data_IF_885930906766
#
_entry.id   IF_885930906766
#
_cell.length_a   1.000
_cell.length_b   1.000
_cell.length_c   1.000
_cell.angle_alpha   90.00
_cell.angle_beta   90.00
_cell.angle_gamma   90.00
#
_symmetry.space_group_name_H-M   'P 1'
#
loop_
_entity.id
_entity.type
_entity.pdbx_description
1 polymer ?
#
# COMPACT_ATOMS: atom_id res chain seq x y z
N UNK A 1 -7.87 10.26 -8.65
CA UNK A 1 -7.53 9.64 -9.16
C UNK A 1 -7.29 7.92 -8.86
N UNK A 2 -8.47 7.40 -8.77
CA UNK A 2 -8.56 6.34 -7.82
C UNK A 2 -9.33 5.20 -8.97
N UNK A 3 -9.99 5.37 -10.25
CA UNK A 3 -9.98 4.69 -10.94
C UNK A 3 -9.93 5.16 -12.38
N UNK A 4 -8.41 5.17 -12.36
CA UNK A 4 -7.62 5.56 -13.51
C UNK A 4 -7.14 4.33 -14.03
N UNK A 5 -7.23 3.93 -15.62
CA UNK A 5 -6.75 3.11 -16.18
C UNK A 5 -4.81 2.89 -16.41
N UNK A 6 -4.51 4.15 -16.41
CA UNK A 6 -2.79 3.97 -15.96
C UNK A 6 -2.82 3.09 -14.40
N UNK A 7 -3.62 3.32 -13.26
CA UNK A 7 -2.90 2.91 -12.11
C UNK A 7 -3.58 1.32 -12.04
N UNK A 8 -4.35 1.05 -12.69
CA UNK A 8 -4.48 -0.44 -12.77
C UNK A 8 -3.56 -1.33 -13.87
N UNK A 9 -3.14 -0.46 -15.24
CA UNK A 9 -2.28 -0.94 -15.90
C UNK A 9 -1.03 -1.30 -15.16
N UNK A 10 -0.52 -0.44 -14.04
CA UNK A 10 0.62 -0.24 -13.22
C UNK A 10 0.72 -1.54 -12.74
N UNK A 11 -0.33 -1.45 -11.56
CA UNK A 11 -0.82 -2.48 -10.32
C UNK A 11 -0.48 -3.79 -11.11
N UNK A 12 -0.88 -4.07 -12.35
CA UNK A 12 -1.47 -5.17 -12.98
C UNK A 12 -0.20 -5.72 -13.67
N UNK A 13 1.01 -4.91 -13.95
CA UNK A 13 2.28 -5.15 -14.38
C UNK A 13 3.01 -6.66 -14.34
N UNK A 14 2.59 -7.66 -14.93
CA UNK A 14 3.56 -8.86 -14.58
C UNK A 14 4.85 -9.30 -14.27
N UNK A 15 5.44 -8.26 -14.34
CA UNK A 15 7.25 -7.82 -13.16
C UNK A 15 6.90 -8.08 -11.61
N UNK A 16 5.58 -7.03 -11.61
CA UNK A 16 5.21 -7.13 -10.31
C UNK A 16 4.50 -8.19 -9.35
N UNK A 17 3.64 -8.51 -10.12
CA UNK A 17 2.85 -9.31 -9.55
C UNK A 17 3.60 -10.98 -9.98
N UNK A 18 4.97 -10.77 -10.79
CA UNK A 18 5.45 -12.28 -10.80
C UNK A 18 6.12 -11.76 -9.38
N UNK A 19 6.92 -11.37 -8.64
CA UNK A 19 7.28 -10.46 -7.63
C UNK A 19 6.34 -11.34 -6.60
N UNK A 20 5.01 -10.68 -6.47
CA UNK A 20 4.12 -10.73 -5.40
C UNK A 20 3.75 -11.81 -4.98
N UNK A 21 3.30 -12.94 -6.59
CA UNK A 21 2.94 -14.18 -6.25
C UNK A 21 4.40 -15.45 -6.47
N UNK A 22 5.37 -15.15 -5.86
CA UNK A 22 6.37 -15.93 -5.22
C UNK A 22 6.29 -15.46 -3.59
N UNK A 23 5.74 -14.90 -2.91
CA UNK A 23 5.43 -15.00 -1.87
C UNK A 23 3.76 -14.92 -1.41
N UNK A 24 2.88 -14.66 -1.97
CA UNK A 24 1.29 -14.71 -1.99
C UNK A 24 0.96 -16.15 -2.62
N UNK A 25 1.24 -16.87 -3.77
CA UNK A 25 0.86 -17.47 -4.41
C UNK A 25 0.34 -16.97 -5.71
N UNK A 26 -0.42 -17.79 -6.37
CA UNK A 26 -1.16 -17.19 -8.29
C UNK A 26 -2.36 -16.52 -7.58
N UNK A 27 -3.15 -16.35 -6.42
CA UNK A 27 -4.43 -15.86 -6.30
C UNK A 27 -4.21 -14.48 -5.91
N UNK A 28 -3.97 -13.22 -6.48
CA UNK A 28 -3.30 -12.31 -6.29
C UNK A 28 -4.55 -11.06 -6.05
N UNK A 29 -4.60 -10.28 -4.86
CA UNK A 29 -5.92 -8.92 -5.37
C UNK A 29 -4.53 -7.72 -4.55
N UNK A 30 -4.71 -6.47 -5.45
CA UNK A 30 -3.91 -5.05 -4.81
C UNK A 30 -5.03 -4.53 -3.88
N UNK A 31 -4.51 -4.78 -2.70
CA UNK A 31 -5.27 -4.16 -1.49
C UNK A 31 -5.17 -2.51 -1.33
N UNK A 32 -4.13 -2.26 -1.91
CA UNK A 32 -4.12 -0.48 -1.66
C UNK A 32 -2.76 -0.05 -2.43
N UNK A 33 -2.42 0.57 -3.10
CA UNK A 33 -1.30 1.67 -3.77
C UNK A 33 -1.40 3.15 -3.39
N UNK A 34 -0.03 3.67 -2.92
CA UNK A 34 -0.02 4.78 -2.37
C UNK A 34 1.25 6.09 -2.94
N UNK A 35 1.38 6.88 -3.40
CA UNK A 35 2.95 7.27 -3.48
C UNK A 35 3.18 8.04 -2.26
N UNK A 36 4.25 7.80 -2.03
CA UNK A 36 5.62 8.56 -1.01
C UNK A 36 6.03 9.28 -1.37
N UNK A 37 6.09 10.33 -1.62
CA UNK A 37 6.80 11.02 -2.19
C UNK A 37 7.54 12.74 -1.06
N UNK A 38 9.06 12.46 -0.95
CA UNK A 38 9.52 13.54 -0.16
C UNK A 38 9.97 14.29 -0.68
N UNK A 39 9.66 15.79 -0.48
CA UNK A 39 9.96 17.00 -1.15
C UNK A 39 11.52 17.45 -0.68
N UNK A 40 12.41 18.08 -1.45
CA UNK A 40 13.58 18.03 -1.44
C UNK A 40 13.81 19.25 -0.31
N UNK A 41 15.07 18.86 0.58
CA UNK A 41 14.92 19.80 1.79
C UNK A 41 13.80 19.28 3.55
N UNK A 42 13.22 19.21 3.08
CA UNK A 42 11.60 19.70 3.70
C UNK A 42 10.95 18.20 3.53
N UNK A 43 11.19 17.33 3.46
CA UNK A 43 10.31 15.70 3.24
C UNK A 43 10.65 15.15 4.71
N UNK A 44 9.42 15.09 5.15
CA UNK A 44 8.91 14.57 6.34
C UNK A 44 9.63 13.16 6.77
N UNK A 45 9.79 12.61 8.07
CA UNK A 45 9.83 11.38 8.26
C UNK A 45 8.77 10.21 8.17
N UNK A 46 9.04 9.29 7.99
CA UNK A 46 8.08 8.11 8.52
C UNK A 46 8.37 7.74 9.50
N UNK A 47 7.91 7.87 10.47
CA UNK A 47 8.73 7.08 12.16
C UNK A 47 7.70 5.57 11.73
N UNK A 48 8.88 4.93 12.84
CA UNK A 48 8.77 3.09 13.08
C UNK A 48 7.72 2.94 12.97
N UNK A 49 7.47 1.89 12.35
CA UNK A 49 5.94 0.99 12.44
C UNK A 49 6.05 -0.02 11.65
N UNK A 50 4.77 -0.80 11.88
CA UNK A 50 4.20 -1.69 11.09
C UNK A 50 3.30 -1.45 10.46
N UNK A 51 2.96 -1.88 9.00
CA UNK A 51 1.86 -1.92 8.17
C UNK A 51 0.85 -2.48 8.61
N UNK A 52 1.06 -4.01 9.11
CA UNK A 52 0.34 -4.47 9.95
C UNK A 52 -0.82 -3.97 10.91
N UNK A 53 -0.30 -3.06 11.61
CA UNK A 53 -0.90 -2.37 12.80
C UNK A 53 -1.72 -1.24 12.29
N UNK A 54 -1.52 -0.95 11.16
CA UNK A 54 -3.01 -0.31 10.19
C UNK A 54 -3.87 -1.13 9.56
N UNK A 55 -3.46 -2.32 9.17
CA UNK A 55 -4.24 -2.85 8.33
C UNK A 55 -5.04 -3.94 9.28
N UNK A 56 -6.62 -3.88 8.44
CA UNK A 56 -7.20 -4.98 9.10
C UNK A 56 -7.78 -5.75 8.12
N UNK A 57 -6.27 -7.12 8.01
CA UNK A 57 -6.85 -8.14 7.29
C UNK A 57 -6.48 -9.29 8.06
N UNK A 58 -7.60 -10.44 7.86
CA UNK A 58 -7.27 -11.53 8.25
C UNK A 58 -7.56 -12.75 7.10
N UNK A 59 -6.24 -13.70 7.28
CA UNK A 59 -4.91 -13.61 8.09
C UNK A 59 -4.19 -12.47 7.28
N UNK A 60 -3.11 -11.94 7.96
CA UNK A 60 -2.26 -11.12 7.61
C UNK A 60 -1.25 -11.46 6.31
N UNK A 61 -2.07 -12.13 5.30
CA UNK A 61 -1.54 -12.72 3.79
C UNK A 61 -1.64 -11.56 3.16
N UNK A 62 -0.35 -11.29 3.27
CA UNK A 62 -0.19 -9.87 2.63
C UNK A 62 1.41 -9.41 2.11
N UNK A 63 1.99 -8.43 1.14
CA UNK A 63 3.23 -8.35 0.60
C UNK A 63 2.90 -7.01 0.44
N UNK A 64 4.12 -5.46 0.39
CA UNK A 64 4.85 -4.56 0.14
C UNK A 64 5.48 -4.96 -0.98
N UNK A 65 5.35 -4.35 -1.75
CA UNK A 65 5.86 -3.63 -2.81
C UNK A 65 6.39 -2.81 -3.08
N UNK A 66 7.70 -1.66 -2.79
CA UNK A 66 8.07 -0.35 -2.66
C UNK A 66 8.68 -0.37 -3.62
N UNK A 67 8.41 0.04 -5.10
CA UNK A 67 8.72 0.86 -6.36
C UNK A 67 9.30 2.03 -6.33
N UNK A 68 10.85 1.94 -6.95
CA UNK A 68 11.08 3.60 -6.31
C UNK A 68 11.27 4.13 -7.87
N UNK A 69 10.18 5.76 -7.56
CA UNK A 69 9.88 6.06 -8.68
C UNK A 69 10.82 7.20 -8.96
N UNK A 70 11.78 7.90 -7.79
CA UNK A 70 12.62 8.71 -7.55
C UNK A 70 13.84 7.77 -7.44
N UNK A 71 15.32 7.96 -7.42
CA UNK A 71 16.57 7.75 -6.73
C UNK A 71 16.41 7.25 -5.29
N UNK A 72 16.42 6.70 -4.80
CA UNK A 72 16.20 6.19 -2.62
C UNK A 72 17.81 6.06 -2.50
N UNK A 73 17.84 7.35 -1.71
CA UNK A 73 19.43 7.14 -0.72
C UNK A 73 19.57 7.52 0.45
N UNK A 74 19.50 7.39 1.41
CA UNK A 74 19.88 7.30 2.75
C UNK A 74 20.05 9.08 2.92
N UNK A 75 20.81 10.04 1.84
CA UNK A 75 20.91 11.49 2.54
C UNK A 75 18.79 11.62 1.65
N UNK A 76 18.09 11.23 1.20
CA UNK A 76 16.76 11.91 0.46
C UNK A 76 15.54 11.18 1.22
N UNK A 77 16.23 10.19 2.55
CA UNK A 77 15.19 9.71 3.06
C UNK A 77 14.67 8.34 2.51
N UNK A 78 15.43 7.24 2.50
CA UNK A 78 15.08 5.97 1.91
C UNK A 78 14.69 5.05 3.05
N UNK A 79 13.83 3.83 2.55
CA UNK A 79 13.72 2.79 3.56
C UNK A 79 14.40 2.60 4.56
N UNK A 80 14.22 2.42 5.35
CA UNK A 80 15.12 1.42 6.55
C UNK A 80 13.91 0.74 6.94
N UNK A 81 15.00 -0.37 7.30
CA UNK A 81 14.13 -1.72 7.97
C UNK A 81 15.01 -2.36 9.11
N UNK A 82 14.65 -3.00 10.28
CA UNK A 82 15.24 -3.68 11.12
C UNK A 82 14.85 -5.31 10.88
N UNK A 83 15.72 -5.64 10.69
CA UNK A 83 15.64 -6.88 9.70
C UNK A 83 15.50 -8.20 10.78
N UNK A 84 14.58 -9.23 10.17
CA UNK A 84 14.35 -10.45 11.21
C UNK A 84 12.56 -9.84 11.98
N UNK A 85 12.42 -8.71 12.18
CA UNK A 85 11.20 -8.30 13.03
C UNK A 85 9.59 -8.21 12.51
N UNK A 86 10.04 -9.08 10.89
CA UNK A 86 8.66 -9.43 10.42
C UNK A 86 7.85 -10.55 11.40
N UNK A 87 8.83 -11.46 12.39
CA UNK A 87 8.25 -12.02 13.19
C UNK A 87 7.63 -11.86 14.79
N UNK A 88 7.62 -10.25 14.52
CA UNK A 88 7.66 -10.09 15.85
C UNK A 88 5.79 -9.67 16.10
N UNK A 89 5.59 -9.78 16.79
CA UNK A 89 3.61 -8.90 16.92
C UNK A 89 2.94 -7.55 16.52
N UNK A 90 2.18 -7.60 16.50
CA UNK A 90 2.01 -5.95 15.56
C UNK A 90 1.96 -5.00 17.43
N UNK A 91 2.83 -3.96 17.14
CA UNK A 91 2.91 -3.22 18.24
C UNK A 91 1.56 -2.22 17.77
N UNK A 92 1.32 -1.83 19.50
CA UNK A 92 0.18 -0.84 19.25
C UNK A 92 0.92 0.98 18.53
N UNK A 93 -0.15 1.22 17.75
CA UNK A 93 0.24 2.64 16.93
C UNK A 93 -0.07 4.24 18.19
N UNK A 94 0.82 4.66 18.17
CA UNK A 94 0.75 6.10 19.15
C UNK A 94 0.91 6.87 18.39
N UNK A 95 -0.28 8.24 18.68
CA UNK A 95 0.11 9.53 17.83
C UNK A 95 0.66 10.02 18.35
N UNK A 96 1.18 10.96 16.92
CA UNK A 96 2.52 11.62 17.37
C UNK A 96 2.41 13.10 16.52
N UNK A 97 2.11 13.90 17.13
CA UNK A 97 1.79 15.61 17.27
C UNK A 97 2.81 16.52 17.80
N UNK A 98 4.11 15.61 18.19
CA UNK A 98 4.97 16.09 18.72
C UNK A 98 6.29 16.20 17.29
N UNK A 99 5.88 16.16 16.80
CA UNK A 99 7.58 15.88 15.79
C UNK A 99 6.31 15.56 14.08
N UNK A 100 6.91 16.74 13.22
CA UNK A 100 6.76 16.70 11.96
C UNK A 100 7.01 15.21 11.48
N UNK A 101 5.96 14.18 10.91
CA UNK A 101 5.98 13.18 10.33
C UNK A 101 4.89 13.18 9.42
N UNK A 102 4.90 11.97 8.14
CA UNK A 102 3.83 11.63 7.46
C UNK A 102 2.97 10.97 7.84
N UNK A 103 3.04 10.11 8.98
CA UNK A 103 2.00 9.11 8.91
C UNK A 103 0.77 9.48 10.32
N UNK A 104 1.31 10.81 10.86
CA UNK A 104 1.07 11.42 12.49
C UNK A 104 0.74 10.38 13.19
N UNK A 105 1.73 9.19 13.42
CA UNK A 105 2.27 7.85 14.65
C UNK A 105 3.24 7.30 13.96
N UNK A 106 3.46 6.57 15.14
CA UNK A 106 4.27 5.46 15.00
C UNK A 106 4.59 4.27 16.06
N UNK A 107 5.27 3.17 16.44
CA UNK A 107 5.43 2.82 17.45
C UNK A 107 5.85 3.25 18.62
N UNK A 108 6.32 2.43 19.89
CA UNK A 108 6.85 2.75 21.31
C UNK A 108 8.61 2.71 20.49
N UNK A 109 9.25 3.83 20.75
CA UNK A 109 10.87 3.51 20.54
C UNK A 109 11.42 2.32 21.04
N UNK A 110 11.01 2.04 22.03
CA UNK A 110 11.76 0.78 22.79
C UNK A 110 11.42 -0.49 22.08
N UNK A 111 10.70 -0.62 21.13
CA UNK A 111 10.23 -1.88 20.47
C UNK A 111 11.64 -2.05 19.28
N UNK A 112 12.43 -0.83 18.93
CA UNK A 112 12.98 -0.89 17.74
C UNK A 112 14.21 -0.59 18.05
N UNK A 113 14.81 -1.30 17.66
CA UNK A 113 16.35 -1.61 17.97
C UNK A 113 17.35 -0.77 16.49
N UNK A 114 17.35 0.73 16.46
CA UNK A 114 18.21 1.13 15.92
C UNK A 114 19.30 1.05 15.27
N UNK A 115 19.95 0.09 16.23
CA UNK A 115 21.47 0.38 16.04
C UNK A 115 21.49 -1.51 14.67
N UNK A 116 20.96 -2.13 14.55
CA UNK A 116 20.72 -3.27 13.36
C UNK A 116 19.41 -2.59 12.17
N UNK A 117 19.23 -1.46 12.14
CA UNK A 117 18.60 -1.23 11.04
C UNK A 117 19.32 -1.03 9.90
N UNK A 118 18.54 -1.36 9.20
CA UNK A 118 19.52 -1.32 7.46
C UNK A 118 18.83 -0.28 6.31
N UNK A 119 20.05 0.74 5.90
CA UNK A 119 19.10 1.22 4.40
C UNK A 119 18.71 0.46 3.35
N UNK A 120 18.02 0.91 2.30
CA UNK A 120 17.83 0.24 1.23
C UNK A 120 17.74 1.32 0.24
N UNK A 121 18.62 1.17 -0.08
CA UNK A 121 18.62 2.40 -1.36
C UNK A 121 18.46 1.72 -2.54
N UNK A 122 17.76 2.41 -3.44
CA UNK A 122 17.18 1.69 -4.99
C UNK A 122 17.26 2.80 -5.91
N UNK A 123 17.62 2.43 -7.18
CA UNK A 123 17.51 3.12 -8.59
C UNK A 123 16.08 3.08 -8.77
N UNK A 124 15.66 3.81 -9.60
CA UNK A 124 14.45 4.17 -10.18
C UNK A 124 13.99 3.19 -11.35
N UNK A 125 13.11 2.53 -10.74
CA UNK A 125 12.64 0.75 -11.05
C UNK A 125 13.02 0.04 -10.30
N UNK A 126 13.60 0.45 -9.75
CA UNK A 126 13.81 -1.00 -8.64
C UNK A 126 12.93 -1.07 -7.46
N UNK A 127 12.78 -2.50 -7.16
CA UNK A 127 11.65 -2.64 -5.84
C UNK A 127 11.71 -3.29 -4.48
N UNK A 128 11.42 -2.83 -3.49
CA UNK A 128 11.85 -3.68 -2.45
C UNK A 128 10.52 -4.43 -2.07
N UNK A 129 11.46 -5.40 -1.06
CA UNK A 129 9.67 -6.09 -0.99
C UNK A 129 9.69 -6.57 0.77
N UNK A 130 8.65 -6.20 0.95
CA UNK A 130 8.85 -6.40 2.39
C UNK A 130 7.33 -6.58 3.21
N UNK A 131 7.29 -8.01 4.32
CA UNK A 131 6.06 -8.17 5.28
C UNK A 131 5.65 -7.09 5.55
N UNK A 132 4.25 -6.93 6.00
CA UNK A 132 3.47 -5.68 6.73
C UNK A 132 4.21 -5.83 8.20
N UNK A 133 5.03 -6.80 8.57
CA UNK A 133 5.06 -7.14 9.84
C UNK A 133 6.30 -6.19 10.23
N UNK A 134 7.00 -6.19 9.78
CA UNK A 134 8.33 -5.65 9.13
C UNK A 134 8.59 -3.96 9.74
N UNK A 135 9.25 -4.32 10.98
CA UNK A 135 9.43 -3.04 11.44
C UNK A 135 10.52 -2.23 10.44
N UNK A 136 9.43 -0.94 10.19
CA UNK A 136 10.27 -0.23 9.10
C UNK A 136 10.25 1.10 9.47
N UNK A 137 11.22 2.27 8.54
CA UNK A 137 10.78 3.88 9.00
C UNK A 137 11.52 4.54 7.60
N UNK A 138 11.51 6.15 7.81
CA UNK A 138 12.56 6.45 6.65
C UNK A 138 12.60 7.94 7.16
N UNK A 139 14.07 8.05 7.16
CA UNK A 139 14.27 9.41 7.76
C UNK A 139 13.73 10.46 6.63
N UNK A 140 13.91 12.28 7.18
CA UNK A 140 13.79 13.18 6.61
C UNK A 140 14.46 13.09 5.54
N UNK A 141 13.88 13.97 4.08
CA UNK A 141 14.77 14.03 3.09
C UNK A 141 15.44 15.48 2.87
N UNK A 142 16.71 15.34 3.18
CA UNK A 142 17.57 16.74 3.75
C UNK A 142 18.38 17.06 2.14
N UNK A 143 18.13 16.08 1.34
CA UNK A 143 18.61 16.67 0.00
C UNK A 143 18.21 17.16 -0.94
N UNK A 144 19.37 17.30 -2.21
CA UNK A 144 18.12 18.71 -2.89
C UNK A 144 17.50 18.12 -3.97
N UNK A 145 17.27 16.38 -4.15
CA UNK A 145 16.37 15.82 -4.84
C UNK A 145 15.46 15.41 -4.52
N UNK A 146 13.88 15.23 -5.25
CA UNK A 146 12.59 14.48 -4.63
C UNK A 146 13.18 12.99 -4.34
N UNK A 147 12.73 12.54 -3.40
CA UNK A 147 12.43 11.05 -3.17
C UNK A 147 11.04 10.73 -3.64
N UNK A 148 10.72 10.23 -4.74
CA UNK A 148 9.14 9.09 -4.36
C UNK A 148 9.61 7.96 -4.84
N UNK A 149 8.32 7.12 -4.10
CA UNK A 149 8.29 5.58 -4.56
C UNK A 149 6.96 5.43 -4.42
N UNK A 150 6.08 4.43 -5.08
CA UNK A 150 4.90 3.59 -5.07
C UNK A 150 5.05 2.90 -4.43
N UNK A 151 4.37 2.64 -3.24
CA UNK A 151 4.01 1.17 -2.08
C UNK A 151 2.68 0.44 -2.60
N UNK A 152 2.83 -0.37 -3.00
CA UNK A 152 1.82 -1.70 -2.95
C UNK A 152 1.71 -2.84 -2.48
N UNK A 153 0.30 -2.80 -1.83
CA UNK A 153 0.51 -3.31 -0.71
C UNK A 153 -0.54 -4.67 -1.78
N UNK A 154 -0.08 -5.74 -1.92
CA UNK A 154 -1.00 -7.06 -2.33
C UNK A 154 -1.30 -8.09 -1.43
N UNK A 155 -2.40 -8.61 -1.80
CA UNK A 155 -2.58 -9.86 -0.50
C UNK A 155 -3.10 -11.09 -1.15
N UNK A 156 -3.25 -12.23 -0.67
CA UNK A 156 -3.29 -13.48 -1.51
C UNK A 156 -5.48 -13.24 -1.01
N UNK A 157 -6.21 -13.91 -2.41
CA UNK A 157 -7.46 -13.73 -2.33
C UNK A 157 -8.64 -14.32 -1.13
N UNK A 158 -7.96 -15.21 -0.53
CA UNK A 158 -8.50 -15.56 0.69
C UNK A 158 -8.17 -14.75 2.15
N UNK A 159 -7.58 -13.34 1.72
CA UNK A 159 -7.60 -12.71 2.92
C UNK A 159 -8.58 -11.48 2.79
N UNK A 160 -9.39 -11.35 4.08
CA UNK A 160 -10.54 -10.56 4.10
C UNK A 160 -9.72 -9.30 4.80
N UNK A 161 -10.63 -8.54 3.95
CA UNK A 161 -10.24 -7.02 4.50
C UNK A 161 -11.79 -6.57 5.04
N UNK A 162 -11.35 -6.89 6.60
CA UNK A 162 -12.48 -6.36 7.59
C UNK A 162 -13.41 -5.08 7.94
N UNK A 163 -12.40 -4.31 7.05
CA UNK A 163 -13.25 -2.75 7.32
C UNK A 163 -13.67 -1.90 6.56
N UNK A 164 -15.05 -2.79 6.57
CA UNK A 164 -16.09 -1.84 5.80
C UNK A 164 -16.02 -0.40 5.42
N UNK A 165 -16.10 0.20 4.58
CA UNK A 165 -16.05 1.17 3.80
C UNK A 165 -14.81 2.42 4.61
N UNK A 166 -13.55 1.73 4.80
CA UNK A 166 -12.62 2.43 5.27
C UNK A 166 -11.65 2.65 4.51
N UNK A 167 -11.65 1.03 3.28
CA UNK A 167 -10.81 0.64 2.29
C UNK A 167 -11.65 0.70 0.90
N UNK A 168 -11.00 0.99 0.21
CA UNK A 168 -11.63 1.06 -1.40
C UNK A 168 -11.71 -0.77 -1.62
N UNK A 169 -12.76 -1.39 -2.64
CA UNK A 169 -12.74 -2.84 -3.00
C UNK A 169 -11.10 -2.76 -3.40
N UNK A 170 -10.81 -4.21 -2.84
CA UNK A 170 -9.44 -3.72 -3.87
C UNK A 170 -9.51 -4.31 -5.67
N UNK A 171 -8.14 -4.44 -6.57
CA UNK A 171 -8.48 -5.01 -7.62
C UNK A 171 -8.18 -6.36 -7.47
N UNK A 172 -8.65 -7.46 -8.43
CA UNK A 172 -8.43 -8.49 -8.58
C UNK A 172 -7.22 -8.55 -9.60
N UNK A 173 -6.26 -9.04 -9.41
CA UNK A 173 -4.86 -8.58 -10.41
C UNK A 173 -4.16 -10.02 -11.17
N UNK A 174 -4.82 -10.88 -10.64
CA UNK A 174 -4.03 -12.46 -10.81
C UNK A 174 -4.51 -13.36 -10.68
N UNK A 175 -5.18 -14.62 -10.41
CA UNK A 175 -5.88 -15.62 -10.22
C UNK A 175 -7.35 -15.74 -10.17
N UNK A 176 -7.93 -16.12 -8.83
CA UNK A 176 -9.25 -16.33 -9.07
C UNK A 176 -9.60 -16.10 -7.69
N UNK A 177 -11.02 -15.35 -7.68
CA UNK A 177 -11.70 -14.75 -6.64
C UNK A 177 -12.11 -15.79 -5.33
N UNK A 178 -11.99 -15.70 -3.55
CA UNK A 178 -12.64 -16.54 -3.39
C UNK A 178 -13.97 -16.13 -2.83
N UNK A 179 -14.85 -16.75 -3.02
CA UNK A 179 -16.69 -16.01 -3.26
C UNK A 179 -16.77 -16.23 -1.48
N UNK A 180 -17.47 -14.81 -1.58
CA UNK A 180 -17.31 -14.22 -0.17
C UNK A 180 -16.27 -13.68 1.13
N UNK A 181 -15.26 -13.60 0.48
CA UNK A 181 -14.48 -13.05 1.04
C UNK A 181 -14.50 -11.31 0.93
N UNK A 182 -13.80 -11.33 -0.55
CA UNK A 182 -13.79 -9.62 -0.49
C UNK A 182 -14.95 -9.72 -1.92
N UNK A 183 -15.15 -7.96 -2.75
CA UNK A 183 -15.74 -7.97 -3.38
C UNK A 183 -14.43 -6.95 -4.17
N UNK A 184 -14.58 -7.13 -5.34
CA UNK A 184 -13.69 -6.74 -6.18
C UNK A 184 -13.98 -5.25 -7.15
N UNK A 185 -13.61 -4.26 -7.65
CA UNK A 185 -13.30 -3.70 -8.43
C UNK A 185 -13.21 -3.82 -9.90
N UNK A 186 -14.31 -3.64 -10.54
CA UNK A 186 -14.07 -3.56 -12.43
C UNK A 186 -12.55 -2.28 -12.64
N UNK A 187 -11.51 -3.29 -13.74
CA UNK A 187 -10.86 -2.41 -14.77
C UNK A 187 -11.76 -1.30 -15.29
N UNK A 188 -10.71 -0.48 -14.85
CA UNK A 188 -11.68 1.19 -15.80
C UNK A 188 -11.32 0.63 -17.07
N UNK A 189 -12.03 1.57 -17.77
CA UNK A 189 -11.78 1.76 -19.11
C UNK A 189 -10.69 3.25 -19.26
N UNK A 190 -10.26 3.19 -20.45
CA UNK A 190 -9.10 4.34 -20.71
C UNK A 190 -9.95 5.43 -21.31
N UNK A 191 -9.84 6.33 -20.60
CA UNK A 191 -10.95 8.03 -20.85
C UNK A 191 -9.53 8.86 -21.13
N UNK A 192 -9.47 9.51 -22.26
CA UNK A 192 -8.53 10.50 -22.99
C UNK A 192 -8.63 11.98 -22.15
N UNK A 193 -9.56 11.84 -21.57
CA UNK A 193 -9.84 13.31 -20.77
C UNK A 193 -9.40 13.47 -19.11
N UNK A 194 -9.56 11.67 -19.20
CA UNK A 194 -9.40 11.45 -17.30
C UNK A 194 -8.14 10.49 -16.71
N UNK A 195 -7.61 9.88 -17.99
CA UNK A 195 -6.79 9.47 -17.40
C UNK A 195 -5.31 9.44 -17.91
N UNK A 196 -4.69 9.25 -17.55
CA UNK A 196 -3.14 9.09 -17.73
C UNK A 196 -2.66 8.17 -18.74
N UNK A 197 -2.06 9.18 -19.65
CA UNK A 197 -1.63 8.52 -20.98
C UNK A 197 -0.32 7.60 -20.41
N UNK A 198 -0.46 5.82 -21.08
CA UNK A 198 0.50 5.23 -21.04
C UNK A 198 0.58 4.47 -21.99
N UNK A 199 1.96 3.72 -22.64
CA UNK A 199 2.48 2.87 -23.66
C UNK A 199 1.54 1.50 -24.01
N UNK A 200 0.43 1.54 -24.63
CA UNK A 200 -0.45 0.57 -24.91
C UNK A 200 -2.08 1.28 -24.41
N UNK A 201 -2.08 2.12 -24.22
CA UNK A 201 -3.80 2.82 -23.73
C UNK A 201 -4.75 2.82 -24.60
N UNK A 202 -4.19 2.58 -25.76
CA UNK A 202 -4.74 2.29 -27.62
C UNK A 202 -6.08 1.02 -27.25
N UNK A 203 -5.12 -0.20 -26.64
CA UNK A 203 -5.70 -1.41 -26.30
C UNK A 203 -6.28 -1.86 -25.04
N UNK A 204 -5.94 -0.68 -24.44
CA UNK A 204 -6.10 -0.97 -23.02
C UNK A 204 -8.04 -1.43 -22.66
N UNK A 205 -9.03 -0.11 -23.30
CA UNK A 205 -10.29 -0.92 -22.48
C UNK A 205 -10.47 -1.91 -23.52
N UNK A 206 -10.22 -2.31 -24.27
CA UNK A 206 -10.59 -3.97 -24.87
C UNK A 206 -10.32 -5.07 -23.60
N UNK A 207 -8.80 -4.89 -23.41
CA UNK A 207 -8.47 -5.31 -22.67
C UNK A 207 -9.13 -5.56 -20.81
N UNK A 208 -9.46 -4.33 -20.77
CA UNK A 208 -10.50 -4.08 -19.54
C UNK A 208 -11.77 -4.73 -19.15
N UNK A 209 -12.30 -4.89 -20.70
CA UNK A 209 -13.56 -5.18 -20.85
C UNK A 209 -13.40 -6.80 -21.18
N UNK A 210 -12.78 -7.58 -21.70
CA UNK A 210 -12.23 -8.84 -21.65
C UNK A 210 -12.01 -9.28 -20.04
N UNK A 211 -11.17 -8.43 -19.38
CA UNK A 211 -10.69 -8.88 -18.03
C UNK A 211 -12.07 -8.57 -17.37
N UNK A 212 -12.97 -7.57 -16.95
CA UNK A 212 -14.29 -7.17 -16.58
C UNK A 212 -15.45 -8.23 -17.09
N UNK A 213 -15.61 -8.95 -18.11
CA UNK A 213 -16.84 -10.09 -18.24
C UNK A 213 -16.29 -11.27 -18.30
N UNK A 214 -15.02 -11.79 -17.96
CA UNK A 214 -14.64 -12.84 -17.08
C UNK A 214 -15.03 -13.23 -15.70
N UNK A 215 -15.42 -11.99 -14.64
CA UNK A 215 -15.47 -11.53 -13.66
C UNK A 215 -17.03 -10.78 -13.18
N UNK A 216 -18.21 -11.55 -13.46
CA UNK A 216 -19.35 -10.77 -13.45
C UNK A 216 -20.10 -10.40 -11.80
N UNK A 217 -18.97 -10.42 -10.96
CA UNK A 217 -18.74 -10.10 -9.59
C UNK A 217 -18.29 -9.18 -8.91
N UNK A 218 -17.12 -8.30 -10.29
CA UNK A 218 -16.99 -7.43 -10.13
C UNK A 218 -17.72 -6.21 -9.92
N UNK A 219 -17.73 -5.54 -8.92
CA UNK A 219 -18.86 -4.06 -9.11
C UNK A 219 -17.94 -2.70 -9.49
N UNK A 220 -19.21 -2.12 -10.21
CA UNK A 220 -18.44 -0.72 -10.67
C UNK A 220 -17.56 0.36 -9.31
N UNK A 221 -16.54 0.96 -9.35
CA UNK A 221 -15.99 1.76 -8.66
C UNK A 221 -17.20 2.92 -8.00
N UNK A 222 -17.50 3.03 -6.82
CA UNK A 222 -18.56 3.77 -6.66
C UNK A 222 -17.81 5.02 -5.90
N UNK A 223 -16.77 5.15 -6.10
CA UNK A 223 -15.90 6.07 -5.24
C UNK A 223 -15.43 7.31 -5.52
N UNK A 224 -15.62 7.78 -7.27
CA UNK A 224 -15.73 8.75 -7.83
C UNK A 224 -16.02 10.06 -7.61
N UNK A 225 -17.10 10.03 -6.89
CA UNK A 225 -18.01 10.86 -6.86
C UNK A 225 -17.97 11.28 -5.20
N UNK A 226 -17.03 10.52 -4.15
CA UNK A 226 -16.95 10.67 -2.60
C UNK A 226 -15.89 11.79 -2.28
N UNK A 227 -16.50 13.20 -1.68
CA UNK A 227 -15.63 14.07 -2.00
C UNK A 227 -14.26 14.30 -0.81
N UNK A 228 -13.08 14.49 -1.32
CA UNK A 228 -12.16 14.24 -0.34
C UNK A 228 -12.13 14.48 1.25
N UNK A 229 -12.42 15.85 1.47
CA UNK A 229 -12.78 15.79 2.80
C UNK A 229 -13.88 14.46 3.34
N UNK A 230 -14.29 14.12 2.67
CA UNK A 230 -15.01 12.98 3.74
C UNK A 230 -14.21 11.97 3.97
N UNK A 231 -13.33 11.22 3.26
CA UNK A 231 -12.22 10.23 2.67
C UNK A 231 -11.25 10.52 3.99
N UNK A 232 -10.99 11.82 4.56
CA UNK A 232 -10.55 12.55 5.54
C UNK A 232 -10.77 12.55 6.73
N UNK A 233 -12.15 12.80 6.65
CA UNK A 233 -12.66 12.75 7.83
C UNK A 233 -12.90 11.42 8.60
N UNK A 234 -13.24 10.16 7.88
CA UNK A 234 -12.89 8.95 8.15
C UNK A 234 -11.54 8.38 8.56
N UNK A 235 -10.90 8.95 7.32
CA UNK A 235 -9.42 8.73 8.07
C UNK A 235 -8.96 9.21 9.81
N UNK A 236 -9.35 10.38 10.06
CA UNK A 236 -9.34 11.02 11.14
C UNK A 236 -9.75 10.55 12.12
N UNK A 237 -11.25 9.91 12.29
CA UNK A 237 -12.12 9.50 13.10
C UNK A 237 -11.47 7.86 13.67
N UNK A 238 -10.53 7.50 12.45
CA UNK A 238 -9.75 5.99 12.78
C UNK A 238 -8.39 6.46 13.44
N UNK A 239 -7.91 7.87 13.37
CA UNK A 239 -6.76 7.86 13.59
C UNK A 239 -7.02 7.77 15.46
N UNK A 240 -8.25 8.69 15.91
CA UNK A 240 -8.79 9.09 17.37
C UNK A 240 -9.24 7.68 17.76
N UNK A 241 -9.64 6.97 16.69
CA UNK A 241 -10.66 5.60 17.72
C UNK A 241 -9.84 4.77 18.16
N UNK A 242 -8.09 5.18 17.91
CA UNK A 242 -7.50 3.42 18.00
C UNK A 242 -7.53 2.94 17.05
N UNK A 243 -6.38 2.19 16.24
CA UNK A 243 -6.45 1.12 14.96
C UNK A 243 -6.07 -0.32 15.84
N UNK A 244 -6.07 -0.64 17.00
CA UNK A 244 -5.56 -1.96 18.10
C UNK A 244 -6.96 -2.97 17.36
N UNK A 245 -6.52 -4.03 17.02
CA UNK A 245 -6.99 -4.73 17.40
C UNK A 245 -6.96 -5.09 18.68
N UNK A 246 -8.26 -5.21 19.67
CA UNK A 246 -8.15 -5.57 20.86
C UNK A 246 -8.11 -7.41 20.84
N UNK A 247 -6.70 -7.41 21.00
CA UNK A 247 -6.37 -8.77 21.13
C UNK A 247 -7.16 -9.79 21.86
N UNK A 248 -7.96 -10.72 21.14
CA UNK A 248 -8.57 -11.31 22.18
C UNK A 248 -7.60 -12.15 22.92
N UNK A 249 -7.61 -11.73 24.07
CA UNK A 249 -7.21 -12.83 24.78
C UNK A 249 -7.85 -14.37 24.86
N UNK A 250 -7.40 -14.90 23.78
CA UNK A 250 -7.58 -16.49 24.61
C UNK A 250 -6.73 -16.88 25.32
N UNK A 251 -8.24 -17.72 26.46
CA UNK A 251 -7.93 -18.26 27.26
C UNK A 251 -6.47 -18.91 28.18
#
# INVERSE_FOLDING_TARGET
MRDDAFWVRLVTDSRLLDIAELFLGPDLACFTAHYICKPPRDGQAVLWHQDGAYWKLSPMEATSLWLAVDESTAENGCLRVVPGTHKLPLQKLILRDDTPNLLMSSMEDRHVDISSAVNIELQPGDVSVHHPNVIHGSDPNRSSKRRCGLDIAFIGTSTAIESEGLYLNPILVRGAAVPGINQYRAWPSFDADKSMQFAGCESWTHKSQEVNARHPEFVPSRHDDEPVQEIVRRMLARLKSGTTKELRSEA
#
